data_IF_246049145207
#
_entry.id   IF_246049145207
#
_cell.length_a   1.000
_cell.length_b   1.000
_cell.length_c   1.000
_cell.angle_alpha   90.00
_cell.angle_beta   90.00
_cell.angle_gamma   90.00
#
_symmetry.space_group_name_H-M   'P 1'
#
loop_
_entity.id
_entity.type
_entity.pdbx_description
1 polymer ?
#
# COMPACT_ATOMS: atom_id res chain seq x y z
N UNK A 1 -9.60 19.36 20.90
CA UNK A 1 -8.47 19.88 20.74
C UNK A 1 -7.77 20.31 19.19
N UNK A 2 -7.06 21.37 19.30
CA UNK A 2 -6.44 21.68 17.79
C UNK A 2 -5.66 20.44 17.94
N UNK A 3 -5.40 19.95 16.22
CA UNK A 3 -4.52 18.94 15.62
C UNK A 3 -3.24 19.04 15.82
N UNK A 4 -2.69 20.38 16.10
CA UNK A 4 -1.38 21.09 15.50
C UNK A 4 -0.92 21.43 17.09
N UNK A 5 -0.38 20.82 18.12
CA UNK A 5 0.65 21.61 19.18
C UNK A 5 2.28 21.25 18.81
N UNK A 6 2.52 21.98 20.05
CA UNK A 6 4.03 22.09 19.56
C UNK A 6 4.97 20.46 19.65
N UNK A 7 4.06 19.66 20.93
CA UNK A 7 4.38 18.62 20.44
C UNK A 7 3.93 17.54 19.23
N UNK A 8 2.89 17.64 18.61
CA UNK A 8 2.50 17.56 17.41
C UNK A 8 3.76 17.68 16.30
N UNK A 9 4.49 18.91 15.87
CA UNK A 9 5.14 19.12 15.10
C UNK A 9 6.53 18.73 15.66
N UNK A 10 7.08 18.53 17.19
CA UNK A 10 8.42 18.04 17.41
C UNK A 10 8.66 16.37 16.98
N UNK A 11 6.97 15.65 17.14
CA UNK A 11 6.88 14.13 16.86
C UNK A 11 7.32 14.38 14.93
N UNK A 12 6.51 14.78 14.26
CA UNK A 12 6.62 14.71 13.06
C UNK A 12 8.13 15.47 12.78
N UNK A 13 9.01 16.47 12.70
CA UNK A 13 10.33 16.45 13.00
C UNK A 13 11.35 15.42 13.25
N UNK A 14 10.91 14.71 14.35
CA UNK A 14 11.65 13.44 14.79
C UNK A 14 11.01 12.68 13.41
N UNK A 15 10.25 12.31 12.97
CA UNK A 15 10.29 10.74 12.14
C UNK A 15 10.26 11.38 10.94
N UNK A 16 10.75 12.72 10.20
CA UNK A 16 11.29 13.14 9.36
C UNK A 16 12.78 12.98 9.33
N UNK A 17 13.37 13.44 10.35
CA UNK A 17 14.89 12.80 10.85
C UNK A 17 15.17 11.66 10.69
N UNK A 18 14.41 10.75 11.58
CA UNK A 18 14.33 9.67 11.51
C UNK A 18 14.69 8.76 9.77
N UNK A 19 13.81 9.55 8.93
CA UNK A 19 13.69 8.71 7.72
C UNK A 19 14.73 9.09 7.10
N UNK A 20 14.97 10.23 7.30
CA UNK A 20 16.45 10.99 6.73
C UNK A 20 17.84 10.14 6.49
N UNK A 21 17.42 9.92 7.76
CA UNK A 21 18.95 9.10 8.01
C UNK A 21 18.90 7.83 7.83
N UNK A 22 17.75 7.20 7.96
CA UNK A 22 17.51 5.35 7.67
C UNK A 22 17.50 5.43 6.19
N UNK A 23 17.24 6.24 5.32
CA UNK A 23 16.64 6.46 3.53
C UNK A 23 18.04 7.27 2.92
N UNK A 24 18.77 7.71 3.41
CA UNK A 24 20.12 8.64 3.28
C UNK A 24 19.44 9.99 2.06
N UNK A 25 18.06 10.62 2.65
CA UNK A 25 17.17 11.18 1.84
C UNK A 25 16.79 10.98 1.04
N UNK A 26 16.52 10.05 0.69
CA UNK A 26 15.84 9.24 -0.63
C UNK A 26 14.40 9.06 -0.27
N UNK A 27 13.52 9.20 -1.54
CA UNK A 27 12.35 8.75 -1.92
C UNK A 27 11.82 8.20 -2.85
N UNK A 28 10.87 7.04 -2.88
CA UNK A 28 10.77 6.40 -3.63
C UNK A 28 8.73 6.73 -4.28
N UNK A 29 8.76 6.16 -5.69
CA UNK A 29 7.47 6.29 -6.11
C UNK A 29 7.04 4.91 -6.84
N UNK A 30 5.95 4.00 -6.01
CA UNK A 30 5.74 2.68 -6.54
C UNK A 30 4.37 3.54 -7.09
N UNK A 31 3.81 2.19 -8.03
CA UNK A 31 2.49 2.17 -8.59
C UNK A 31 2.14 1.27 -9.14
N UNK A 32 0.65 0.98 -8.83
CA UNK A 32 0.17 -0.24 -8.84
C UNK A 32 -1.20 0.08 -9.81
N UNK A 33 -1.40 -1.05 -10.44
CA UNK A 33 -1.82 -1.74 -11.66
C UNK A 33 -3.32 -2.34 -10.90
N UNK A 34 -4.46 -1.77 -10.82
CA UNK A 34 -5.60 -2.39 -10.08
C UNK A 34 -6.33 -3.39 -11.58
N UNK A 35 -6.07 -4.40 -11.63
CA UNK A 35 -6.11 -5.33 -12.80
C UNK A 35 -8.02 -5.86 -12.79
N UNK A 36 -9.01 -5.48 -11.79
CA UNK A 36 -10.18 -6.27 -11.39
C UNK A 36 -10.94 -5.58 -10.97
N UNK A 37 -12.36 -5.01 -11.08
CA UNK A 37 -13.19 -5.08 -10.07
C UNK A 37 -14.14 -6.07 -9.90
N UNK A 38 -14.50 -6.62 -8.89
CA UNK A 38 -15.70 -7.55 -8.54
C UNK A 38 -16.27 -6.84 -7.43
N UNK A 39 -17.63 -7.79 -7.22
CA UNK A 39 -18.33 -7.77 -5.99
C UNK A 39 -16.94 -8.98 -5.30
N UNK A 40 -16.88 -8.13 -4.02
CA UNK A 40 -15.98 -9.37 -2.98
C UNK A 40 -16.68 -9.94 -2.20
N UNK A 41 -16.78 -11.00 -1.76
CA UNK A 41 -17.16 -11.69 -0.29
C UNK A 41 -16.60 -11.43 0.83
N UNK A 42 -15.64 -10.84 0.54
CA UNK A 42 -14.90 -10.38 1.84
C UNK A 42 -15.52 -9.09 2.91
N UNK A 43 -16.60 -8.13 2.16
CA UNK A 43 -17.23 -7.86 2.83
C UNK A 43 -16.65 -6.60 3.65
N UNK A 44 -15.90 -5.78 3.16
CA UNK A 44 -14.78 -4.90 3.80
C UNK A 44 -15.91 -3.96 3.80
N UNK A 45 -16.21 -3.45 5.43
CA UNK A 45 -17.50 -2.59 5.02
C UNK A 45 -16.85 -0.97 5.03
N UNK A 46 -15.68 -1.14 4.89
CA UNK A 46 -15.07 0.34 3.58
C UNK A 46 -14.62 0.44 2.55
N UNK A 47 -14.76 -0.87 2.14
CA UNK A 47 -14.39 -1.19 0.74
C UNK A 47 -15.26 -0.96 -0.81
N UNK A 48 -14.72 -0.25 -1.74
CA UNK A 48 -15.55 0.01 -2.64
C UNK A 48 -16.13 -1.54 -3.53
N UNK A 49 -15.35 -2.38 -3.36
CA UNK A 49 -15.30 -4.01 -4.15
C UNK A 49 -15.77 -4.90 -3.19
N UNK A 50 -16.51 -4.46 -2.01
CA UNK A 50 -17.37 -5.73 -0.69
C UNK A 50 -18.68 -5.84 -1.83
N UNK A 51 -19.26 -6.91 -1.85
CA UNK A 51 -20.26 -7.07 -2.40
C UNK A 51 -21.43 -6.75 -1.49
N UNK A 52 -21.50 -6.23 -0.29
CA UNK A 52 -22.73 -6.16 0.58
C UNK A 52 -22.61 -4.38 0.36
N UNK A 53 -21.72 -3.83 -0.20
CA UNK A 53 -21.74 -2.07 -0.68
C UNK A 53 -22.08 -1.68 -2.13
N UNK A 54 -22.54 -3.31 -2.82
CA UNK A 54 -23.02 -3.13 -4.42
C UNK A 54 -22.75 -1.54 -5.38
N UNK A 55 -21.54 -0.96 -4.77
CA UNK A 55 -21.27 -0.33 -6.15
C UNK A 55 -20.79 -0.77 -7.19
N UNK A 56 -19.93 -2.27 -7.30
CA UNK A 56 -19.60 -2.90 -8.46
C UNK A 56 -20.61 -3.92 -8.45
N UNK A 57 -20.91 -4.18 -9.25
CA UNK A 57 -22.39 -5.06 -9.51
C UNK A 57 -22.01 -6.26 -10.51
N UNK A 58 -20.98 -6.26 -10.95
CA UNK A 58 -20.76 -7.30 -12.31
C UNK A 58 -19.12 -7.35 -11.44
N UNK A 59 -18.30 -8.18 -12.19
CA UNK A 59 -17.15 -8.50 -12.18
C UNK A 59 -16.17 -7.90 -13.84
N UNK A 60 -15.55 -7.34 -13.73
CA UNK A 60 -14.97 -6.95 -14.74
C UNK A 60 -12.96 -6.92 -14.42
N UNK A 61 -12.11 -8.08 -15.58
CA UNK A 61 -11.23 -7.55 -15.55
C UNK A 61 -10.43 -7.20 -16.85
N UNK A 62 -9.27 -6.73 -16.53
CA UNK A 62 -8.75 -5.69 -17.56
C UNK A 62 -7.91 -6.89 -18.39
N UNK A 63 -7.64 -6.67 -20.16
CA UNK A 63 -7.47 -7.65 -20.67
C UNK A 63 -5.65 -7.74 -20.24
N UNK A 64 -5.07 -8.89 -20.23
CA UNK A 64 -3.75 -9.23 -20.35
C UNK A 64 -2.28 -8.28 -20.52
N UNK A 65 -3.18 -7.43 -22.05
CA UNK A 65 -2.20 -6.81 -22.71
C UNK A 65 -2.59 -4.99 -22.46
N UNK A 66 -3.89 -5.12 -21.81
CA UNK A 66 -3.85 -3.72 -21.39
C UNK A 66 -3.38 -3.34 -20.21
N UNK A 67 -2.68 -4.23 -19.25
CA UNK A 67 -2.35 -4.53 -17.74
C UNK A 67 -0.95 -4.57 -17.57
N UNK A 68 -0.18 -5.22 -19.10
CA UNK A 68 0.86 -5.07 -19.35
C UNK A 68 1.76 -3.91 -19.74
N UNK A 69 0.65 -2.95 -20.81
CA UNK A 69 0.89 -1.76 -21.42
C UNK A 69 1.01 -0.75 -20.19
N UNK A 70 0.18 -0.82 -19.05
CA UNK A 70 -0.03 0.05 -17.96
C UNK A 70 1.21 0.13 -17.05
N UNK A 71 2.12 -1.17 -16.78
CA UNK A 71 2.64 -1.82 -16.29
C UNK A 71 4.04 -0.68 -17.08
N UNK A 72 4.07 -1.09 -18.30
CA UNK A 72 5.74 -0.86 -19.55
C UNK A 72 5.30 0.63 -18.96
N UNK A 73 4.44 1.80 -18.97
CA UNK A 73 4.02 2.97 -18.82
C UNK A 73 4.78 3.48 -17.91
N UNK A 74 4.30 2.98 -16.77
CA UNK A 74 4.51 3.21 -14.93
C UNK A 74 6.44 2.82 -15.07
N UNK A 75 6.82 1.68 -15.47
CA UNK A 75 8.47 1.39 -15.74
C UNK A 75 9.21 2.05 -16.09
N UNK A 76 8.42 2.99 -17.32
CA UNK A 76 9.24 4.07 -18.33
C UNK A 76 8.93 5.28 -18.11
N UNK A 77 7.68 5.83 -17.07
CA UNK A 77 7.90 6.85 -16.25
C UNK A 77 9.01 6.83 -14.76
N UNK A 78 9.58 5.57 -14.75
CA UNK A 78 10.76 5.94 -13.65
C UNK A 78 9.96 5.80 -12.16
N UNK A 79 8.59 4.54 -11.88
CA UNK A 79 7.86 4.04 -10.74
C UNK A 79 9.06 3.09 -10.26
N UNK A 80 9.69 3.14 -9.20
CA UNK A 80 10.57 2.35 -8.28
C UNK A 80 10.31 0.46 -8.30
N UNK A 81 8.85 0.49 -8.57
CA UNK A 81 8.33 -0.58 -8.08
C UNK A 81 6.74 -1.01 -9.15
N UNK A 82 6.31 -2.06 -9.49
CA UNK A 82 5.40 -2.09 -9.83
C UNK A 82 4.46 -3.29 -8.89
N UNK A 83 3.48 -2.63 -8.93
CA UNK A 83 2.56 -3.83 -8.35
C UNK A 83 0.80 -4.15 -8.78
N UNK A 84 0.82 -5.33 -8.62
CA UNK A 84 -0.34 -5.35 -9.77
C UNK A 84 -1.18 -5.88 -8.63
N UNK A 85 -2.24 -5.45 -8.43
CA UNK A 85 -3.39 -5.48 -7.13
C UNK A 85 -5.09 -6.10 -8.14
N UNK A 86 -5.94 -6.98 -7.43
CA UNK A 86 -6.49 -7.44 -7.71
C UNK A 86 -7.19 -8.07 -6.57
N UNK A 87 -8.99 -7.71 -6.62
CA UNK A 87 -9.61 -8.31 -5.39
C UNK A 87 -9.54 -9.77 -4.82
N UNK A 88 -9.67 -9.93 -3.46
CA UNK A 88 -9.58 -11.24 -2.79
C UNK A 88 -10.13 -12.22 -3.59
N UNK A 89 -11.27 -11.72 -4.28
CA UNK A 89 -11.67 -13.20 -4.89
C UNK A 89 -11.33 -13.46 -6.16
N UNK A 90 -10.25 -12.76 -7.06
CA UNK A 90 -10.00 -12.80 -7.69
C UNK A 90 -9.09 -14.49 -8.35
N UNK A 91 -9.04 -14.94 -8.76
CA UNK A 91 -8.36 -16.70 -9.61
C UNK A 91 -7.28 -16.78 -9.28
N UNK A 92 -6.63 -17.41 -8.60
CA UNK A 92 -5.84 -17.35 -8.18
C UNK A 92 -4.36 -17.20 -9.19
N UNK A 93 -4.63 -18.67 -9.70
CA UNK A 93 -4.14 -19.11 -11.12
C UNK A 93 -3.86 -18.13 -12.09
N UNK A 94 -4.98 -17.58 -12.30
CA UNK A 94 -5.12 -16.26 -13.29
C UNK A 94 -4.08 -15.29 -12.92
N UNK A 95 -4.14 -15.18 -11.60
CA UNK A 95 -3.18 -13.61 -11.03
C UNK A 95 -1.76 -14.19 -11.54
N UNK A 96 -1.51 -15.48 -11.66
CA UNK A 96 -0.50 -15.75 -11.42
C UNK A 96 0.11 -16.08 -13.32
N UNK A 97 -0.73 -15.90 -13.89
CA UNK A 97 -0.26 -15.90 -15.17
C UNK A 97 -0.51 -14.50 -15.69
N UNK A 98 -1.09 -13.44 -14.73
CA UNK A 98 -1.14 -12.30 -15.31
C UNK A 98 0.73 -11.64 -14.87
N UNK A 99 0.99 -12.15 -13.54
CA UNK A 99 2.43 -12.22 -13.39
C UNK A 99 3.67 -12.45 -14.08
N UNK A 100 3.35 -13.80 -14.54
CA UNK A 100 4.19 -14.21 -15.27
C UNK A 100 4.44 -13.39 -16.71
N UNK A 101 3.30 -13.36 -17.00
CA UNK A 101 3.30 -11.95 -18.46
C UNK A 101 4.26 -10.77 -18.15
N UNK A 102 3.81 -10.46 -17.16
CA UNK A 102 4.25 -8.76 -16.60
C UNK A 102 5.07 -9.01 -16.38
N UNK A 103 6.01 -9.90 -15.89
CA UNK A 103 7.62 -10.30 -15.67
C UNK A 103 8.20 -10.07 -16.84
N UNK A 104 7.81 -11.25 -17.79
CA UNK A 104 8.06 -11.19 -19.16
C UNK A 104 8.45 -9.79 -20.09
N UNK A 105 7.84 -8.87 -19.81
CA UNK A 105 7.53 -7.89 -20.57
C UNK A 105 8.52 -6.55 -19.21
N UNK A 106 8.83 -6.74 -18.47
CA UNK A 106 9.42 -5.92 -17.61
C UNK A 106 10.85 -5.81 -17.76
N UNK A 107 11.89 -5.06 -17.08
CA UNK A 107 12.92 -5.06 -17.34
C UNK A 107 13.07 -6.14 -16.10
N UNK A 108 14.68 -6.60 -16.38
CA UNK A 108 14.99 -8.21 -15.61
C UNK A 108 15.05 -7.42 -14.09
N UNK A 109 15.02 -5.96 -13.32
CA UNK A 109 15.31 -5.84 -11.90
C UNK A 109 14.49 -4.85 -12.14
N UNK A 110 13.14 -4.81 -12.36
CA UNK A 110 12.01 -4.38 -11.89
C UNK A 110 11.34 -5.01 -10.58
N UNK A 111 11.34 -4.21 -9.76
CA UNK A 111 10.43 -4.97 -8.84
C UNK A 111 9.33 -5.11 -9.12
N UNK A 112 8.71 -6.64 -8.55
CA UNK A 112 6.99 -6.63 -9.61
C UNK A 112 6.75 -6.95 -7.60
N UNK A 113 5.62 -6.57 -7.16
CA UNK A 113 4.57 -6.96 -6.11
C UNK A 113 3.53 -7.34 -6.34
N UNK A 114 3.10 -8.32 -5.52
CA UNK A 114 1.64 -8.88 -5.24
C UNK A 114 0.56 -8.24 -4.77
N UNK A 115 -0.55 -7.71 -4.66
CA UNK A 115 -1.46 -7.43 -4.06
C UNK A 115 -2.76 -8.28 -4.30
N UNK A 116 -2.60 -9.16 -3.54
CA UNK A 116 -3.43 -10.06 -3.74
C UNK A 116 -4.52 -11.07 -1.81
N UNK A 117 -5.31 -11.71 -2.37
CA UNK A 117 -6.15 -12.02 -1.07
C UNK A 117 -5.08 -13.00 -0.74
N UNK A 118 -5.75 -13.84 0.52
CA UNK A 118 -4.20 -14.90 1.32
C UNK A 118 -4.06 -15.68 0.85
N UNK A 119 -3.32 -16.36 0.91
CA UNK A 119 -2.46 -17.75 0.27
C UNK A 119 -1.97 -18.35 1.91
N UNK A 120 -1.27 -20.12 1.08
CA UNK A 120 -0.33 -20.48 1.83
C UNK A 120 0.77 -20.62 1.19
N UNK A 121 1.44 -21.38 1.81
CA UNK A 121 2.97 -21.88 1.15
C UNK A 121 3.08 -22.09 0.00
N UNK A 122 1.85 -23.22 -0.40
CA UNK A 122 1.97 -23.34 -1.98
C UNK A 122 1.39 -21.82 -3.16
N UNK A 123 0.91 -21.11 -2.98
CA UNK A 123 0.52 -19.87 -2.96
C UNK A 123 1.45 -19.24 -3.06
N UNK A 124 2.22 -18.52 -1.91
CA UNK A 124 3.85 -18.11 -1.90
C UNK A 124 4.78 -18.77 -2.43
N UNK A 125 4.95 -19.90 -2.81
CA UNK A 125 6.10 -20.65 -3.74
C UNK A 125 5.53 -20.00 -4.79
N UNK A 126 4.52 -20.07 -5.47
CA UNK A 126 4.05 -19.85 -6.99
C UNK A 126 3.81 -18.46 -7.68
N UNK A 127 4.21 -17.65 -6.34
CA UNK A 127 4.02 -16.09 -6.50
C UNK A 127 5.59 -16.17 -6.76
N UNK A 128 6.23 -16.23 -5.86
CA UNK A 128 7.65 -16.28 -6.56
C UNK A 128 8.19 -17.19 -7.66
N UNK A 129 7.64 -18.17 -7.94
CA UNK A 129 8.32 -19.23 -9.22
C UNK A 129 7.59 -17.89 -10.29
N UNK A 130 6.45 -16.87 -10.55
CA UNK A 130 5.62 -15.89 -11.32
C UNK A 130 6.74 -14.96 -11.17
N UNK A 131 7.40 -14.75 -10.66
CA UNK A 131 8.34 -13.78 -10.88
C UNK A 131 8.29 -12.65 -9.44
N UNK A 132 7.52 -12.51 -9.07
CA UNK A 132 6.92 -11.50 -7.62
C UNK A 132 8.22 -11.79 -6.52
N UNK A 133 8.73 -10.17 -6.59
CA UNK A 133 9.61 -9.98 -5.28
C UNK A 133 8.85 -10.15 -4.25
N UNK A 134 8.06 -9.48 -3.83
CA UNK A 134 7.53 -8.97 -2.76
C UNK A 134 5.64 -9.27 -2.58
N UNK A 135 5.32 -9.20 -1.49
CA UNK A 135 3.63 -8.94 -1.39
C UNK A 135 3.35 -7.33 -0.85
N UNK A 136 2.53 -6.91 -1.26
CA UNK A 136 2.13 -5.42 0.03
C UNK A 136 0.50 -6.53 0.91
N UNK A 137 0.35 -6.58 1.64
CA UNK A 137 -0.25 -7.56 2.88
C UNK A 137 -0.69 -6.91 4.19
N UNK A 138 -1.84 -6.11 4.34
CA UNK A 138 -1.92 -5.07 5.73
C UNK A 138 -2.87 -6.53 6.31
N UNK A 139 -2.96 -5.91 7.76
CA UNK A 139 -3.69 -6.70 8.31
C UNK A 139 -4.42 -5.25 9.17
N UNK A 140 -5.70 -5.18 8.60
CA UNK A 140 -6.35 -3.93 8.76
C UNK A 140 -6.70 -3.78 9.88
N UNK A 141 -7.17 -2.34 10.37
CA UNK A 141 -7.70 -2.05 11.50
C UNK A 141 -9.25 -2.01 11.77
N UNK A 142 -9.37 -3.27 12.84
CA UNK A 142 -10.57 -3.98 12.74
C UNK A 142 -10.82 -5.33 12.31
N UNK A 143 -10.08 -5.72 11.55
CA UNK A 143 -9.75 -7.00 10.95
C UNK A 143 -10.37 -8.33 11.47
N UNK A 144 -11.42 -8.63 10.56
CA UNK A 144 -12.19 -9.85 11.79
C UNK A 144 -13.93 -9.36 12.08
N UNK A 145 -13.65 -7.86 12.40
CA UNK A 145 -14.88 -7.43 12.51
C UNK A 145 -15.47 -6.72 11.62
N UNK A 146 -15.02 -5.63 11.13
CA UNK A 146 -15.30 -4.94 10.03
C UNK A 146 -14.87 -5.69 8.46
N UNK A 147 -14.37 -6.50 8.34
CA UNK A 147 -13.95 -7.64 7.08
C UNK A 147 -14.05 -9.16 7.36
N UNK A 148 -14.82 -9.77 6.34
CA UNK A 148 -14.80 -11.21 6.38
C UNK A 148 -13.56 -11.95 6.51
N UNK A 149 -12.57 -11.49 6.86
CA UNK A 149 -11.10 -12.10 6.74
C UNK A 149 -10.51 -11.99 8.72
N UNK A 150 -10.06 -13.07 8.74
CA UNK A 150 -9.62 -13.32 10.24
C UNK A 150 -8.38 -12.97 10.44
N UNK A 151 -7.99 -12.19 11.50
CA UNK A 151 -6.33 -11.44 11.59
C UNK A 151 -5.38 -12.62 11.39
N UNK A 152 -5.45 -13.34 11.86
CA UNK A 152 -4.83 -15.17 11.76
C UNK A 152 -4.46 -15.33 10.79
N UNK A 153 -5.50 -15.30 9.62
CA UNK A 153 -5.34 -15.71 8.38
C UNK A 153 -4.61 -14.78 7.40
N UNK A 154 -4.65 -13.45 7.84
CA UNK A 154 -3.55 -12.27 7.15
C UNK A 154 -1.75 -12.89 8.28
N UNK A 155 -1.75 -13.01 8.88
CA UNK A 155 -0.37 -13.67 9.61
C UNK A 155 -0.27 -15.12 9.17
N UNK A 156 -0.71 -15.44 8.88
CA UNK A 156 -0.47 -16.90 8.35
C UNK A 156 0.11 -16.61 6.31
N UNK A 157 -0.49 -15.53 5.83
CA UNK A 157 -0.09 -14.64 4.80
C UNK A 157 1.10 -14.74 4.87
N UNK A 158 1.46 -13.63 5.45
CA UNK A 158 2.71 -13.30 5.73
C UNK A 158 3.58 -14.08 6.12
N UNK A 159 3.55 -14.88 7.10
CA UNK A 159 5.03 -16.02 7.31
C UNK A 159 4.71 -16.70 6.00
N UNK A 160 3.99 -17.24 5.50
CA UNK A 160 3.68 -18.24 3.93
C UNK A 160 5.03 -17.70 3.11
N UNK A 161 4.51 -15.84 2.85
CA UNK A 161 5.45 -15.59 1.80
C UNK A 161 6.78 -15.66 2.31
N UNK A 162 7.13 -14.97 3.65
CA UNK A 162 8.54 -14.80 4.11
C UNK A 162 8.97 -16.61 4.00
N UNK A 163 8.79 -17.57 4.30
CA UNK A 163 9.15 -18.44 3.99
C UNK A 163 9.65 -19.48 2.52
N UNK A 164 9.25 -18.16 1.71
CA UNK A 164 9.05 -18.61 0.17
C UNK A 164 10.40 -17.57 -0.59
N UNK A 165 10.55 -16.90 0.43
CA UNK A 165 11.24 -15.76 0.28
C UNK A 165 11.43 -14.52 -0.37
N UNK A 166 9.74 -13.55 -0.26
CA UNK A 166 9.06 -12.92 -0.43
C UNK A 166 8.96 -11.88 0.60
N UNK A 167 9.58 -10.62 -0.10
CA UNK A 167 9.33 -9.02 0.60
C UNK A 167 8.42 -8.84 0.92
N UNK A 168 7.66 -8.16 2.15
CA UNK A 168 6.34 -8.18 3.03
C UNK A 168 6.59 -6.43 3.50
N UNK A 169 5.71 -5.26 2.56
CA UNK A 169 5.03 -4.41 2.12
C UNK A 169 3.69 -4.36 3.32
N UNK A 170 3.57 -3.20 4.25
CA UNK A 170 2.36 -2.96 4.65
C UNK A 170 2.61 -1.97 5.64
N UNK A 171 1.03 -1.51 6.10
CA UNK A 171 0.66 0.00 6.56
C UNK A 171 -0.48 -0.56 7.45
N UNK A 172 -0.40 0.69 8.24
CA UNK A 172 -1.26 0.65 9.15
C UNK A 172 -2.23 1.10 8.76
N UNK A 173 -3.44 0.28 8.37
CA UNK A 173 -4.95 0.85 7.38
C UNK A 173 -6.26 0.01 7.91
N UNK A 174 -7.29 0.89 7.08
CA UNK A 174 -7.52 2.22 6.75
C UNK A 174 -7.44 2.95 8.19
N UNK A 175 -6.87 4.14 8.35
CA UNK A 175 -7.40 5.46 9.53
C UNK A 175 -8.58 6.01 9.31
N UNK A 176 -9.79 5.88 10.44
CA UNK A 176 -10.59 6.89 9.97
C UNK A 176 -10.83 7.35 11.23
N UNK A 177 -12.23 8.22 11.79
CA UNK A 177 -12.33 9.01 13.03
C UNK A 177 -13.17 8.02 13.61
N UNK A 178 -13.60 6.91 13.49
CA UNK A 178 -13.97 5.70 14.16
C UNK A 178 -12.50 4.84 15.08
N UNK A 179 -11.68 5.41 14.74
CA UNK A 179 -10.57 4.39 15.70
C UNK A 179 -10.34 5.11 16.77
N UNK A 180 -10.05 4.33 17.92
CA UNK A 180 -9.51 4.78 19.17
C UNK A 180 -8.27 4.58 18.96
N UNK A 181 -7.53 5.53 19.93
CA UNK A 181 -5.54 5.36 19.98
C UNK A 181 -4.85 4.38 20.76
N UNK A 182 -5.88 2.91 21.41
CA UNK A 182 -5.63 1.79 21.57
C UNK A 182 -5.25 0.86 20.03
N UNK A 183 -6.26 0.87 19.61
CA UNK A 183 -6.45 0.44 18.15
C UNK A 183 -5.13 0.85 17.22
N UNK A 184 -5.30 1.88 16.89
CA UNK A 184 -4.14 2.00 16.60
C UNK A 184 -2.49 1.82 17.11
N UNK A 185 -2.43 1.89 18.37
CA UNK A 185 -1.46 1.28 19.07
C UNK A 185 -1.35 -0.01 18.72
N UNK A 186 -2.06 -0.75 19.21
CA UNK A 186 -1.78 -2.51 18.79
C UNK A 186 -1.66 -2.51 17.38
N UNK A 187 -2.32 -1.69 16.16
CA UNK A 187 -1.69 -1.88 15.05
C UNK A 187 -0.52 -1.51 14.60
N UNK A 188 -0.03 -0.53 15.31
CA UNK A 188 1.16 -0.42 15.21
C UNK A 188 2.70 -1.39 15.61
N UNK A 189 2.27 -1.42 16.80
CA UNK A 189 3.06 -2.60 17.39
C UNK A 189 3.26 -4.15 16.74
N UNK A 190 2.05 -4.14 15.97
CA UNK A 190 1.70 -5.48 15.18
C UNK A 190 2.51 -5.41 13.82
N UNK A 191 2.64 -3.66 13.32
CA UNK A 191 3.13 -3.30 11.83
C UNK A 191 4.48 -3.85 12.47
N UNK A 192 5.12 -3.25 13.75
CA UNK A 192 6.54 -3.62 13.45
C UNK A 192 7.12 -4.86 14.12
N UNK A 193 6.03 -5.92 14.68
CA UNK A 193 6.55 -6.96 14.93
C UNK A 193 6.56 -7.67 13.10
N UNK A 194 5.73 -7.19 12.66
CA UNK A 194 6.14 -7.76 11.43
C UNK A 194 7.45 -7.69 10.45
N UNK A 195 8.04 -6.91 10.95
CA UNK A 195 9.48 -6.58 10.07
C UNK A 195 9.30 -6.19 8.97
N UNK A 196 8.55 -5.56 8.56
CA UNK A 196 8.05 -5.39 6.93
C UNK A 196 9.57 -4.37 5.92
N UNK A 197 9.67 -4.82 5.32
CA UNK A 197 10.34 -3.63 4.28
C UNK A 197 10.07 -2.13 4.01
N UNK A 198 9.16 -1.88 4.26
CA UNK A 198 8.38 -0.54 4.39
C UNK A 198 7.00 -0.27 5.00
N UNK A 199 6.62 -0.02 5.98
CA UNK A 199 5.49 0.72 6.86
C UNK A 199 5.19 2.37 6.57
N UNK A 200 4.19 2.52 6.84
CA UNK A 200 3.52 3.55 7.00
C UNK A 200 2.00 4.14 7.57
N UNK A 201 1.38 4.90 7.14
CA UNK A 201 -0.35 4.67 7.57
C UNK A 201 -0.84 5.31 5.87
N UNK A 202 -2.39 4.71 5.85
CA UNK A 202 -2.84 5.26 4.92
C UNK A 202 -4.46 5.41 5.20
N UNK A 203 -5.25 6.43 5.30
CA UNK A 203 -6.34 7.06 5.30
C UNK A 203 -7.66 6.58 4.84
N UNK A 204 -8.32 6.12 5.88
CA UNK A 204 -9.49 5.38 4.75
C UNK A 204 -10.68 7.08 4.43
N UNK A 205 -11.00 6.09 2.96
CA UNK A 205 -11.60 7.02 2.05
C UNK A 205 -13.03 7.03 2.47
N UNK A 206 -13.86 7.81 2.71
CA UNK A 206 -15.61 8.16 2.17
C UNK A 206 -15.96 7.79 1.67
N UNK A 207 -15.99 6.89 1.59
CA UNK A 207 -16.04 6.40 -0.52
C UNK A 207 -18.54 6.62 -0.23
N UNK A 208 -18.77 6.94 -1.06
CA UNK A 208 -20.29 7.24 -1.33
C UNK A 208 -20.69 5.66 -1.19
N UNK A 209 -21.51 5.55 -0.88
CA UNK A 209 -22.25 3.73 -1.01
C UNK A 209 -21.40 2.89 -0.02
N UNK A 210 -20.62 3.12 0.59
CA UNK A 210 -20.10 2.28 1.76
C UNK A 210 -20.51 2.51 2.88
N UNK A 211 -20.45 1.65 4.43
CA UNK A 211 -21.24 1.76 5.74
C UNK A 211 -20.95 2.28 6.65
N UNK A 212 -18.95 2.89 6.24
CA UNK A 212 -18.55 4.10 6.86
C UNK A 212 -18.47 5.56 6.26
N UNK A 213 -18.75 5.53 5.10
CA UNK A 213 -18.86 6.61 4.23
C UNK A 213 -19.45 8.11 5.00
N UNK A 214 -20.54 7.99 6.43
CA UNK A 214 -21.09 8.89 7.04
C UNK A 214 -20.22 9.27 8.11
N UNK A 215 -19.14 8.32 8.45
CA UNK A 215 -18.18 9.12 9.48
C UNK A 215 -17.47 10.11 8.99
N UNK A 216 -17.30 10.30 7.24
CA UNK A 216 -16.16 11.66 6.88
C UNK A 216 -14.36 10.65 6.96
N UNK A 217 -13.82 11.61 7.36
CA UNK A 217 -12.38 11.32 6.84
C UNK A 217 -11.26 11.87 7.97
N UNK A 218 -10.21 11.23 8.64
CA UNK A 218 -9.15 12.03 8.78
C UNK A 218 -8.78 13.26 8.28
N UNK A 219 -7.96 14.21 9.06
CA UNK A 219 -7.80 15.30 8.50
C UNK A 219 -6.38 14.97 7.88
N UNK A 220 -5.45 15.77 6.86
CA UNK A 220 -4.21 15.71 6.60
C UNK A 220 -3.48 15.72 7.53
N UNK A 221 -3.43 16.63 8.34
CA UNK A 221 -3.09 16.68 10.00
C UNK A 221 -2.95 16.35 10.73
N UNK A 222 -4.07 15.32 10.72
CA UNK A 222 -4.18 14.26 11.73
C UNK A 222 -3.30 12.67 11.33
N UNK A 223 -3.19 12.75 10.19
CA UNK A 223 -3.30 11.49 9.40
C UNK A 223 -1.29 11.60 9.18
N UNK A 224 -0.98 12.85 9.20
CA UNK A 224 0.61 13.06 8.84
C UNK A 224 0.97 12.75 10.38
N UNK A 225 0.78 13.39 11.70
CA UNK A 225 1.06 12.73 13.27
C UNK A 225 0.63 11.32 12.92
N UNK A 226 -0.17 10.67 12.82
CA UNK A 226 -0.42 9.51 12.56
C UNK A 226 0.78 8.95 12.27
N UNK A 227 1.17 8.85 10.82
CA UNK A 227 2.20 8.91 9.97
C UNK A 227 3.25 8.43 10.87
N UNK A 228 3.59 9.82 11.50
CA UNK A 228 4.90 9.98 11.98
C UNK A 228 4.98 9.19 13.15
N UNK A 229 3.94 9.43 14.47
CA UNK A 229 4.08 7.79 15.43
C UNK A 229 4.51 6.84 15.02
N UNK A 230 3.66 6.06 13.51
CA UNK A 230 3.66 4.89 13.00
C UNK A 230 5.14 4.81 12.88
N UNK A 231 6.00 5.88 12.19
CA UNK A 231 7.42 5.62 11.95
C UNK A 231 8.82 5.18 12.95
N UNK A 232 8.53 6.66 14.11
CA UNK A 232 8.96 6.34 15.33
C UNK A 232 8.85 4.78 15.77
N UNK A 233 7.63 4.35 15.67
CA UNK A 233 7.79 3.11 16.63
C UNK A 233 8.18 1.83 15.64
N UNK A 234 8.00 2.11 14.31
CA UNK A 234 8.44 1.00 13.58
C UNK A 234 10.02 0.37 13.49
N UNK A 235 10.42 2.31 14.09
CA UNK A 235 11.82 1.85 14.47
C UNK A 235 12.58 2.13 13.26
N UNK A 236 14.24 2.27 13.20
CA UNK A 236 15.18 2.19 12.15
C UNK A 236 15.42 1.20 11.30
N UNK A 237 14.83 0.00 11.60
CA UNK A 237 14.93 -1.08 10.57
C UNK A 237 14.51 -0.87 9.13
N UNK A 238 13.62 0.03 9.45
CA UNK A 238 12.55 0.47 8.36
C UNK A 238 13.14 1.99 7.72
N UNK A 239 13.56 1.80 6.49
CA UNK A 239 13.88 3.14 5.58
C UNK A 239 12.73 3.71 5.20
N UNK A 240 11.76 2.93 4.90
CA UNK A 240 10.76 3.80 3.58
C UNK A 240 9.35 3.93 4.40
N UNK A 241 8.87 5.11 4.56
CA UNK A 241 7.60 5.52 5.46
C UNK A 241 6.44 6.22 4.30
N UNK A 242 5.58 5.04 4.15
CA UNK A 242 4.07 5.14 3.00
C UNK A 242 3.08 6.05 3.42
N UNK A 243 2.62 6.59 2.57
CA UNK A 243 1.14 6.70 2.73
C UNK A 243 0.54 6.90 0.80
N UNK A 244 -0.74 6.45 1.36
CA UNK A 244 -1.39 5.98 -0.09
C UNK A 244 -1.88 7.36 -0.76
N UNK A 245 -1.93 8.20 -0.07
CA UNK A 245 -2.30 9.55 -0.31
C UNK A 245 -1.27 10.31 -0.84
N UNK A 246 -0.72 10.73 -1.94
CA UNK A 246 0.72 11.72 -1.71
C UNK A 246 0.11 12.71 -1.56
N UNK A 247 0.76 13.56 -0.63
CA UNK A 247 0.05 15.05 -0.05
C UNK A 247 1.79 15.92 0.65
N UNK A 248 1.74 16.83 0.45
CA UNK A 248 2.79 17.12 1.27
C UNK A 248 2.80 17.45 2.43
N UNK A 249 2.17 17.11 3.36
CA UNK A 249 1.87 17.19 4.57
C UNK A 249 2.65 16.11 5.20
N UNK A 250 2.17 14.77 4.76
CA UNK A 250 2.58 13.85 4.56
C UNK A 250 4.19 13.68 4.58
N UNK A 251 4.41 13.93 3.41
CA UNK A 251 6.02 13.88 3.05
C UNK A 251 6.72 14.84 3.93
N UNK A 252 6.44 15.96 4.35
CA UNK A 252 7.52 16.79 5.52
C UNK A 252 7.20 15.92 6.78
N UNK A 253 6.26 15.10 6.76
CA UNK A 253 6.58 14.49 8.50
C UNK A 253 6.89 13.07 8.09
N UNK A 254 8.07 12.66 7.14
CA UNK A 254 8.64 11.93 6.99
C UNK A 254 7.83 11.08 5.84
N UNK A 255 7.04 11.19 5.30
CA UNK A 255 6.78 10.04 4.12
C UNK A 255 7.47 10.07 3.03
N UNK A 256 8.25 9.33 2.83
CA UNK A 256 9.22 9.06 1.67
C UNK A 256 9.24 8.10 0.35
N UNK A 257 7.58 7.37 0.68
CA UNK A 257 7.23 6.72 -0.20
C UNK A 257 5.79 6.78 -0.63
N UNK A 258 5.80 7.02 -2.08
CA UNK A 258 4.09 7.44 -2.65
C UNK A 258 3.82 6.17 -3.30
N UNK A 259 2.21 6.24 -3.68
CA UNK A 259 1.56 5.80 -4.89
C UNK A 259 1.26 6.16 -5.85
N UNK A 260 1.52 6.31 -7.56
CA UNK A 260 1.02 6.22 -8.77
C UNK A 260 -0.10 4.97 -8.65
N UNK A 261 -1.08 5.33 -8.92
CA UNK A 261 -2.00 4.39 -9.51
C UNK A 261 -3.13 4.15 -10.34
N UNK A 262 -3.44 3.48 -11.53
CA UNK A 262 -4.46 3.00 -12.52
C UNK A 262 -5.01 1.87 -12.06
N UNK A 263 -6.44 1.93 -12.88
CA UNK A 263 -6.86 0.49 -12.91
C UNK A 263 -7.81 0.98 -11.94
N UNK A 264 -8.32 -0.36 -11.28
CA UNK A 264 -9.42 -0.52 -10.35
C UNK A 264 -8.67 -0.12 -8.90
N UNK A 265 -9.37 0.46 -7.69
CA UNK A 265 -8.64 0.85 -6.79
C UNK A 265 -10.32 0.13 -5.46
N UNK A 266 -9.58 -0.19 -4.71
CA UNK A 266 -10.60 -0.30 -3.34
C UNK A 266 -11.20 0.86 -2.67
N UNK A 267 -10.59 1.71 -2.67
CA UNK A 267 -10.75 2.88 -2.22
C UNK A 267 -11.27 4.25 -3.59
N UNK A 268 -12.04 4.01 -4.45
CA UNK A 268 -12.26 4.65 -5.92
C UNK A 268 -13.81 4.08 -5.76
N UNK A 269 -14.90 4.35 -6.30
CA UNK A 269 -15.95 4.06 -6.88
C UNK A 269 -15.89 3.89 -8.22
N UNK A 270 -14.86 4.59 -8.73
CA UNK A 270 -14.54 4.17 -10.07
C UNK A 270 -14.03 3.12 -10.79
N UNK A 271 -14.29 2.74 -11.79
CA UNK A 271 -13.71 1.61 -12.33
C UNK A 271 -12.12 1.45 -12.75
N UNK A 272 -11.48 2.98 -13.42
CA UNK A 272 -10.49 3.67 -13.33
C UNK A 272 -9.87 5.11 -12.50
N UNK A 273 -8.96 4.55 -11.25
CA UNK A 273 -9.04 5.63 -10.23
C UNK A 273 -8.34 6.55 -10.89
N UNK A 274 -7.20 6.26 -11.85
CA UNK A 274 -6.73 7.48 -12.92
C UNK A 274 -7.47 8.71 -13.45
N UNK A 275 -9.15 8.38 -13.24
CA UNK A 275 -10.02 9.42 -13.99
C UNK A 275 -10.57 9.95 -12.64
N UNK A 276 -9.83 9.94 -11.38
CA UNK A 276 -10.87 10.62 -10.15
C UNK A 276 -9.75 10.44 -9.26
N UNK A 277 -8.79 9.44 -8.54
CA UNK A 277 -8.36 9.88 -7.06
C UNK A 277 -6.73 9.32 -7.38
N UNK A 278 -6.45 8.35 -8.97
CA UNK A 278 -5.41 8.21 -8.85
C UNK A 278 -4.21 9.03 -9.30
N UNK A 279 -3.14 9.16 -8.53
CA UNK A 279 -2.14 9.63 -8.62
C UNK A 279 -1.06 9.49 -9.69
N UNK A 280 -0.68 10.04 -10.12
CA UNK A 280 0.53 9.72 -11.40
C UNK A 280 1.74 9.86 -11.34
N UNK A 281 2.87 9.44 -11.64
CA UNK A 281 4.54 9.04 -11.10
C UNK A 281 4.74 10.64 -10.98
N UNK A 282 4.09 10.89 -12.26
CA UNK A 282 5.00 12.70 -12.28
C UNK A 282 4.39 13.45 -11.16
N UNK A 283 3.02 13.43 -10.77
CA UNK A 283 3.19 14.16 -9.51
C UNK A 283 3.01 13.24 -8.28
N UNK A 284 3.25 12.75 -7.93
CA UNK A 284 4.12 11.80 -6.76
C UNK A 284 6.08 12.51 -6.66
N UNK A 285 6.26 12.09 -7.75
CA UNK A 285 7.48 13.01 -7.81
C UNK A 285 8.01 14.09 -7.56
N UNK A 286 7.46 15.26 -8.14
CA UNK A 286 6.72 16.28 -7.71
C UNK A 286 6.51 16.52 -6.30
N UNK A 287 5.80 16.33 -5.26
CA UNK A 287 5.09 16.60 -4.40
C UNK A 287 6.45 15.92 -3.22
N UNK A 288 7.08 14.58 -3.56
CA UNK A 288 8.25 14.54 -2.81
C UNK A 288 9.44 15.33 -2.93
N UNK A 289 9.83 15.95 -4.35
CA UNK A 289 10.69 17.23 -4.61
C UNK A 289 10.37 18.48 -3.85
N UNK A 290 9.02 18.69 -3.71
CA UNK A 290 8.72 20.18 -3.35
C UNK A 290 9.31 19.79 -1.77
N UNK A 291 9.14 18.37 -1.05
CA UNK A 291 9.17 18.35 0.38
C UNK A 291 10.72 17.76 0.60
N UNK A 292 11.70 18.33 -0.16
CA UNK A 292 12.80 18.39 -0.24
C UNK A 292 13.59 17.15 -0.34
N UNK A 293 12.90 15.92 -0.70
CA UNK A 293 13.82 14.26 -0.87
C UNK A 293 14.11 14.73 -2.37
N UNK A 294 15.31 13.58 -2.23
CA UNK A 294 15.76 13.02 -3.21
C UNK A 294 15.23 12.22 -3.87
N UNK A 295 15.40 12.18 -5.09
CA UNK A 295 14.07 10.77 -5.44
C UNK A 295 15.24 9.39 -5.91
N UNK A 296 14.94 8.44 -5.53
CA UNK A 296 15.77 6.99 -6.01
C UNK A 296 15.44 6.80 -7.45
N UNK A 297 16.41 6.73 -8.36
CA UNK A 297 16.00 6.06 -9.78
C UNK A 297 16.68 4.77 -9.73
N UNK A 298 15.72 4.12 -10.89
CA UNK A 298 15.83 2.55 -11.05
C UNK A 298 15.29 1.86 -9.99
N UNK A 299 15.52 0.18 -9.37
CA UNK A 299 14.42 -0.27 -8.57
C UNK A 299 14.39 0.07 -7.40
N UNK A 300 13.42 -0.37 -6.84
CA UNK A 300 12.94 0.16 -5.30
C UNK A 300 14.00 -0.33 -4.45
N UNK A 301 14.28 0.23 -3.39
CA UNK A 301 16.03 -0.08 -2.63
C UNK A 301 14.64 -0.88 -1.11
N UNK A 302 13.74 -0.35 -0.94
CA UNK A 302 13.08 -0.99 0.11
C UNK A 302 12.47 -2.65 -0.22
N UNK A 303 12.87 -2.88 -1.67
CA UNK A 303 12.90 -5.15 -1.95
C UNK A 303 14.25 -4.91 -2.34
N UNK A 304 15.46 -4.58 -1.74
CA UNK A 304 16.30 -5.20 -2.28
C UNK A 304 17.03 -5.73 -0.67
N UNK A 305 17.18 -7.24 -1.19
CA UNK A 305 17.98 -7.99 -0.23
C UNK A 305 19.46 -7.03 0.35
N UNK A 306 19.26 -6.73 1.24
CA UNK A 306 20.79 -6.79 1.93
C UNK A 306 21.27 -5.79 2.51
N UNK A 307 20.45 -4.75 2.74
CA UNK A 307 20.46 -3.13 3.91
C UNK A 307 19.81 -3.87 5.07
N UNK A 308 19.91 -4.99 5.80
CA UNK A 308 20.19 -5.16 7.67
C UNK A 308 21.61 -5.52 7.67
N UNK A 309 22.25 -3.85 7.86
CA UNK A 309 23.58 -3.69 8.36
C UNK A 309 23.00 -3.14 10.05
#
# INVERSE_FOLDING_TARGET
MPVISEEAYAIQYAARKMTEETAGGRAEVHAQVGINVAPCLQNCVFCSFAARNAIFRHSKAMPPEEVIERCLAFEGQGANAIYLMATANFPFEEFLRFGRQVREALQPDTVLIANIGDFDDEGAIALRKAGFNGIYHAIRLGEGAVTGIKPERRLQTVRAARRAGLLVGTCVEPVGPEHTLDELVEKTLLTREMRPVFSGAARRIAIPGTDLAGLGMVSEARMALILAVVRLAVGRGVSFNCTHEPNDIGAMAGANLFWAENGANPRDPEEKTENNRGYTVAKCREILREAGWELVTGPSRAFQTGCSG
#
